data_IF_617947597924
#
_entry.id   IF_617947597924
#
_cell.length_a   1.000
_cell.length_b   1.000
_cell.length_c   1.000
_cell.angle_alpha   90.00
_cell.angle_beta   90.00
_cell.angle_gamma   90.00
#
_symmetry.space_group_name_H-M   'P 1'
#
loop_
_entity.id
_entity.type
_entity.pdbx_description
1 polymer ?
#
# COMPACT_ATOMS: atom_id res chain seq x y z
N UNK A 1 -65.40 30.35 -61.62
CA UNK A 1 -64.59 30.71 -62.79
C UNK A 1 -63.47 30.71 -62.59
N UNK A 2 -62.85 29.64 -63.40
CA UNK A 2 -61.42 29.02 -63.96
C UNK A 2 -59.99 28.85 -62.85
N UNK A 3 -59.47 27.72 -62.82
CA UNK A 3 -58.20 26.91 -63.17
C UNK A 3 -57.27 27.64 -63.04
N UNK A 4 -56.18 26.60 -61.49
CA UNK A 4 -55.72 25.56 -61.97
C UNK A 4 -54.15 26.26 -60.93
N UNK A 5 -53.92 24.12 -59.94
CA UNK A 5 -53.05 23.89 -60.57
C UNK A 5 -52.87 22.79 -59.37
N UNK A 6 -52.56 21.68 -59.55
CA UNK A 6 -52.41 19.97 -58.95
C UNK A 6 -50.94 20.46 -58.72
N UNK A 7 -51.12 19.42 -57.17
CA UNK A 7 -48.97 18.99 -56.83
C UNK A 7 -49.77 18.04 -55.92
N UNK A 8 -49.09 16.35 -56.16
CA UNK A 8 -49.22 15.50 -55.51
C UNK A 8 -47.42 15.45 -54.64
N UNK A 9 -47.21 15.41 -53.27
CA UNK A 9 -46.17 14.43 -52.98
C UNK A 9 -45.86 14.38 -51.62
N UNK A 10 -46.06 13.66 -51.17
CA UNK A 10 -45.37 12.68 -49.99
C UNK A 10 -45.66 13.31 -48.88
N UNK A 11 -46.48 12.20 -48.07
CA UNK A 11 -46.61 12.25 -46.58
C UNK A 11 -46.26 10.92 -45.95
N UNK A 12 -45.07 10.44 -45.57
CA UNK A 12 -44.79 8.99 -44.74
C UNK A 12 -43.56 9.25 -44.57
N UNK A 13 -42.90 10.14 -43.01
CA UNK A 13 -41.53 9.55 -42.36
C UNK A 13 -41.34 10.55 -41.08
N UNK A 14 -41.87 9.71 -40.47
CA UNK A 14 -41.35 10.44 -38.60
C UNK A 14 -41.75 9.60 -37.52
N UNK A 15 -41.68 8.58 -37.68
CA UNK A 15 -41.91 7.75 -35.81
C UNK A 15 -41.31 6.88 -35.72
N UNK A 16 -39.91 6.72 -35.54
CA UNK A 16 -38.85 6.56 -34.62
C UNK A 16 -38.11 7.11 -33.63
N UNK A 17 -38.93 6.94 -32.55
CA UNK A 17 -38.63 7.49 -31.65
C UNK A 17 -37.15 6.81 -30.91
N UNK A 18 -36.26 7.76 -30.54
CA UNK A 18 -35.02 6.88 -30.86
C UNK A 18 -34.60 7.12 -28.96
N UNK A 19 -34.85 5.85 -28.98
CA UNK A 19 -34.17 5.43 -27.62
C UNK A 19 -32.74 6.17 -27.33
N UNK A 20 -32.55 6.90 -27.01
CA UNK A 20 -31.61 8.01 -26.74
C UNK A 20 -30.68 6.98 -25.30
N UNK A 21 -29.64 6.33 -25.51
CA UNK A 21 -28.85 5.68 -24.24
C UNK A 21 -28.70 6.38 -23.53
N UNK A 22 -28.73 6.47 -22.03
CA UNK A 22 -29.19 7.12 -21.05
C UNK A 22 -27.06 6.74 -20.69
N UNK A 23 -26.22 8.40 -20.26
CA UNK A 23 -25.16 7.64 -20.24
C UNK A 23 -24.61 7.19 -19.29
N UNK A 24 -24.55 5.61 -19.16
CA UNK A 24 -23.90 5.04 -18.03
C UNK A 24 -23.57 5.53 -16.95
N UNK A 25 -23.30 5.78 -16.21
CA UNK A 25 -22.04 6.17 -15.29
C UNK A 25 -21.25 5.26 -15.29
N UNK A 26 -19.87 5.95 -16.01
CA UNK A 26 -18.93 5.00 -16.24
C UNK A 26 -18.25 4.34 -14.37
N UNK A 27 -18.65 3.19 -14.31
CA UNK A 27 -18.02 2.32 -13.38
C UNK A 27 -16.47 3.15 -13.02
N UNK A 28 -16.05 3.65 -12.31
CA UNK A 28 -15.04 4.19 -11.75
C UNK A 28 -13.71 3.28 -12.54
N UNK A 29 -12.69 3.88 -13.29
CA UNK A 29 -11.96 2.53 -14.48
C UNK A 29 -11.06 1.74 -13.47
N UNK A 30 -11.56 0.16 -13.52
CA UNK A 30 -10.90 -0.92 -13.46
C UNK A 30 -9.78 -1.10 -13.03
N UNK A 31 -8.67 -1.35 -12.33
CA UNK A 31 -7.60 -1.87 -12.11
C UNK A 31 -6.91 -1.44 -13.04
N UNK A 32 -5.75 -0.27 -13.08
CA UNK A 32 -4.77 -0.31 -14.07
C UNK A 32 -4.23 -1.53 -14.74
N UNK A 33 -5.32 -1.57 -15.93
CA UNK A 33 -4.21 -2.47 -17.14
C UNK A 33 -2.93 -3.36 -17.01
N UNK A 34 -2.83 -3.93 -15.86
CA UNK A 34 -1.04 -4.22 -16.17
C UNK A 34 -1.41 -6.27 -16.04
N UNK A 35 -1.66 -7.00 -17.29
CA UNK A 35 -1.96 -8.06 -17.17
C UNK A 35 -0.56 -9.11 -16.77
N UNK A 36 -0.63 -9.68 -16.24
CA UNK A 36 0.39 -10.89 -15.92
C UNK A 36 1.60 -10.19 -14.72
N UNK A 37 0.88 -9.17 -14.01
CA UNK A 37 1.35 -8.07 -12.79
C UNK A 37 2.19 -9.45 -11.74
N UNK A 38 3.68 -8.81 -11.91
CA UNK A 38 4.09 -9.95 -10.69
C UNK A 38 4.25 -9.19 -9.29
N UNK A 39 4.12 -8.10 -8.99
CA UNK A 39 3.64 -6.67 -8.15
C UNK A 39 2.23 -7.62 -6.94
N UNK A 40 2.76 -7.66 -5.51
CA UNK A 40 1.77 -7.72 -4.42
C UNK A 40 1.16 -6.51 -4.29
N UNK A 41 -0.02 -6.38 -4.31
CA UNK A 41 -0.71 -5.33 -4.02
C UNK A 41 -0.25 -3.90 -4.69
N UNK A 42 -0.30 -3.80 -6.07
CA UNK A 42 0.57 -3.04 -7.16
C UNK A 42 -0.23 -1.46 -7.39
N UNK A 43 -1.69 -1.31 -7.07
CA UNK A 43 -2.79 -0.16 -6.84
C UNK A 43 -2.77 0.02 -5.39
N UNK A 44 -1.85 -0.40 -4.36
CA UNK A 44 -2.17 -0.02 -3.10
C UNK A 44 -3.62 -0.05 -2.41
N UNK A 45 -3.89 -0.76 -3.09
CA UNK A 45 -5.67 -0.89 -2.44
C UNK A 45 -5.66 -2.13 -1.22
N UNK A 46 -4.71 -2.85 -1.22
CA UNK A 46 -4.77 -3.95 -0.13
C UNK A 46 -4.38 -3.81 1.59
N UNK A 47 -4.24 -2.35 1.72
CA UNK A 47 -4.42 -1.96 3.12
C UNK A 47 -2.90 -1.57 3.31
N UNK A 48 -2.48 -1.20 4.36
CA UNK A 48 -1.45 -0.34 4.81
C UNK A 48 -0.94 -0.97 6.22
N UNK A 49 0.18 -1.36 6.78
CA UNK A 49 0.86 -1.69 7.75
C UNK A 49 1.32 -0.36 8.60
N UNK A 50 2.30 -0.36 9.84
CA UNK A 50 3.34 0.34 10.35
C UNK A 50 4.63 -0.20 10.08
N UNK A 51 5.38 0.78 9.84
CA UNK A 51 6.98 -0.11 10.57
C UNK A 51 7.81 0.55 11.05
N UNK A 52 7.85 0.19 12.69
CA UNK A 52 8.32 0.81 13.53
C UNK A 52 7.65 2.13 14.18
N UNK A 53 7.90 3.17 13.67
CA UNK A 53 7.19 4.46 14.35
C UNK A 53 6.32 4.60 13.66
N UNK A 54 4.99 5.09 14.11
CA UNK A 54 3.55 5.67 13.62
C UNK A 54 3.70 6.40 12.54
N UNK A 55 4.59 7.41 12.27
CA UNK A 55 4.76 8.00 10.93
C UNK A 55 5.38 7.07 9.52
N UNK A 56 5.70 5.87 9.79
CA UNK A 56 5.36 4.96 8.54
C UNK A 56 4.62 3.96 8.51
N UNK A 57 3.62 4.51 7.82
CA UNK A 57 2.83 3.40 7.22
C UNK A 57 3.25 3.02 5.55
N UNK A 58 3.24 1.83 5.41
CA UNK A 58 3.45 1.78 4.59
C UNK A 58 2.63 0.34 3.54
N UNK A 59 1.96 0.25 2.16
CA UNK A 59 1.10 -0.30 1.98
C UNK A 59 1.86 -2.10 1.78
N UNK A 60 1.03 -3.15 2.27
CA UNK A 60 1.08 -4.26 2.50
C UNK A 60 1.97 -4.79 1.43
N UNK A 61 2.89 -5.60 1.67
CA UNK A 61 4.02 -5.84 0.97
C UNK A 61 5.08 -5.46 0.19
N UNK A 62 5.08 -4.33 0.48
CA UNK A 62 6.11 -3.23 0.06
C UNK A 62 6.73 -2.64 1.89
N UNK A 63 7.79 -2.36 1.07
CA UNK A 63 8.91 -1.74 2.21
C UNK A 63 9.66 -0.87 1.98
N UNK A 64 9.63 -0.03 3.38
CA UNK A 64 10.36 1.83 3.15
C UNK A 64 11.75 1.61 2.86
N UNK A 65 12.29 2.35 2.35
CA UNK A 65 13.75 2.67 2.20
C UNK A 65 14.27 3.71 1.99
N UNK A 66 15.83 4.25 2.99
CA UNK A 66 15.92 5.87 2.53
C UNK A 66 17.23 5.81 2.99
N UNK A 67 18.16 6.73 1.88
CA UNK A 67 19.52 7.49 2.32
C UNK A 67 19.54 7.83 4.00
N UNK A 68 19.99 7.30 4.70
CA UNK A 68 20.44 7.97 5.92
C UNK A 68 21.58 9.16 6.25
N UNK A 69 20.91 10.51 6.18
CA UNK A 69 22.31 11.16 6.73
C UNK A 69 23.15 11.30 7.94
N UNK A 70 23.70 12.07 7.91
CA UNK A 70 24.99 12.16 9.11
C UNK A 70 23.70 12.81 10.13
N UNK A 71 24.26 12.58 11.50
CA UNK A 71 23.59 13.94 12.82
C UNK A 71 23.54 15.01 12.21
N UNK A 72 24.74 15.69 11.91
CA UNK A 72 24.98 16.99 11.50
C UNK A 72 24.15 17.49 10.14
N UNK A 73 23.85 16.61 8.80
CA UNK A 73 22.94 16.54 8.02
C UNK A 73 21.34 16.78 8.16
N UNK A 74 20.99 16.02 9.26
CA UNK A 74 19.80 15.82 9.95
C UNK A 74 19.01 16.96 10.42
N UNK A 75 20.35 17.47 11.56
CA UNK A 75 19.94 18.98 11.74
C UNK A 75 19.97 20.17 11.01
N UNK A 76 20.61 20.03 10.31
CA UNK A 76 20.48 20.92 8.87
C UNK A 76 19.31 21.00 8.32
N UNK A 77 18.33 19.53 8.41
CA UNK A 77 17.24 19.24 7.38
C UNK A 77 17.38 18.40 6.64
N UNK A 78 18.82 17.84 6.34
CA UNK A 78 18.94 17.07 4.94
C UNK A 78 19.21 15.85 5.07
N UNK A 79 18.72 14.87 4.24
CA UNK A 79 18.74 13.76 4.11
C UNK A 79 17.66 13.21 5.08
N UNK A 80 16.43 13.66 6.23
CA UNK A 80 15.81 13.26 6.69
C UNK A 80 15.05 12.01 6.22
N UNK A 81 14.95 11.00 7.03
CA UNK A 81 13.90 10.16 7.11
C UNK A 81 12.52 10.51 6.78
N UNK A 82 11.92 10.03 5.72
CA UNK A 82 10.69 10.40 4.43
C UNK A 82 9.63 10.21 5.92
N UNK A 83 8.55 10.53 6.04
CA UNK A 83 7.13 10.15 6.62
C UNK A 83 6.68 9.60 5.86
N UNK A 84 6.14 8.26 5.54
CA UNK A 84 5.23 7.68 4.79
C UNK A 84 3.63 7.26 5.73
N UNK A 85 2.64 7.68 3.88
CA UNK A 85 1.25 7.56 4.96
C UNK A 85 0.60 6.91 3.66
N UNK A 86 -0.85 6.46 3.71
CA UNK A 86 -1.68 5.99 2.62
C UNK A 86 -2.27 7.26 2.54
N UNK A 87 -2.17 7.67 1.48
CA UNK A 87 -3.13 8.50 0.94
C UNK A 87 -4.15 8.40 0.50
N UNK A 88 -5.62 9.20 1.16
CA UNK A 88 -6.71 7.87 1.08
C UNK A 88 -7.85 9.01 0.33
N UNK A 89 -8.25 8.60 -0.83
CA UNK A 89 -9.30 9.30 -1.45
C UNK A 89 -10.88 10.07 -1.27
N UNK A 90 -11.22 9.02 -0.10
CA UNK A 90 -12.52 9.44 0.73
C UNK A 90 -11.86 10.27 1.92
N UNK A 91 -10.88 10.42 2.27
CA UNK A 91 -10.57 11.53 3.05
C UNK A 91 -10.37 13.04 2.55
N UNK A 92 -9.35 12.84 1.16
CA UNK A 92 -8.30 13.84 0.95
C UNK A 92 -8.90 14.38 -0.05
N UNK A 93 -9.46 13.91 -0.92
CA UNK A 93 -10.35 13.66 -2.73
C UNK A 93 -9.06 12.63 -3.31
N UNK A 94 -10.08 13.10 -4.38
CA UNK A 94 -9.01 12.21 -5.51
C UNK A 94 -7.88 12.71 -6.06
N UNK A 95 -7.60 13.84 -5.88
CA UNK A 95 -6.87 14.67 -6.36
C UNK A 95 -5.06 13.98 -6.39
N UNK A 96 -4.70 13.03 -5.80
CA UNK A 96 -3.53 12.53 -5.01
C UNK A 96 -4.00 10.97 -5.24
N UNK A 97 -4.52 10.76 -5.43
CA UNK A 97 -5.01 9.36 -6.33
C UNK A 97 -5.60 8.91 -7.41
N UNK A 98 -4.96 7.67 -8.22
CA UNK A 98 -4.23 7.81 -9.84
C UNK A 98 -5.81 6.96 -9.86
N UNK A 99 -5.56 5.58 -9.44
CA UNK A 99 -6.78 4.87 -9.49
C UNK A 99 -7.22 4.34 -8.14
N UNK A 100 -8.46 3.71 -8.25
CA UNK A 100 -9.27 2.97 -6.51
C UNK A 100 -9.01 4.42 -5.99
N UNK A 101 -9.11 3.82 -4.55
CA UNK A 101 -9.18 4.45 -3.16
C UNK A 101 -7.84 5.11 -2.48
N UNK A 102 -6.65 4.44 -2.78
CA UNK A 102 -5.53 4.95 -2.14
C UNK A 102 -4.59 4.79 -2.96
N UNK A 103 -3.39 5.66 -2.53
CA UNK A 103 -1.65 5.55 -3.53
C UNK A 103 -1.34 5.95 -1.89
N UNK A 104 -0.13 4.58 -2.12
CA UNK A 104 1.29 5.55 -1.27
C UNK A 104 1.61 6.73 -1.27
N UNK A 105 1.79 7.42 -0.25
CA UNK A 105 2.69 8.77 -0.38
C UNK A 105 3.57 8.84 0.70
N UNK A 106 4.79 9.58 0.20
CA UNK A 106 6.17 9.81 1.42
C UNK A 106 6.07 11.48 1.07
N UNK A 107 6.62 11.97 2.29
CA UNK A 107 7.21 13.50 2.29
C UNK A 107 7.81 13.87 3.47
N UNK A 108 8.73 14.96 3.66
CA UNK A 108 9.37 15.50 4.24
C UNK A 108 9.00 17.27 4.46
N UNK A 109 8.57 17.93 5.45
CA UNK A 109 8.36 18.95 5.47
C UNK A 109 10.18 20.00 6.03
N UNK A 110 10.11 20.98 5.71
CA UNK A 110 11.51 21.93 5.13
C UNK A 110 12.19 21.09 5.16
N UNK A 111 12.84 19.98 4.82
CA UNK A 111 13.45 18.79 4.81
C UNK A 111 13.86 18.42 3.45
N UNK A 112 15.46 17.77 3.12
CA UNK A 112 15.38 16.78 2.07
C UNK A 112 15.48 15.36 2.23
N UNK A 113 14.92 14.54 1.16
CA UNK A 113 15.19 13.21 1.58
C UNK A 113 15.75 12.40 0.07
N UNK A 114 16.34 11.24 0.36
CA UNK A 114 15.96 10.71 -0.91
C UNK A 114 15.39 9.33 -0.03
N UNK A 115 14.48 8.35 -0.62
CA UNK A 115 14.06 7.04 -0.39
C UNK A 115 12.96 6.62 -1.37
N UNK A 116 12.14 6.04 -0.64
CA UNK A 116 10.45 5.45 -1.45
C UNK A 116 10.40 4.11 -1.25
N UNK A 117 9.81 3.06 -1.32
CA UNK A 117 9.30 1.62 -1.34
C UNK A 117 9.89 0.87 -2.22
N UNK A 118 9.87 -0.39 -1.83
CA UNK A 118 10.37 -1.51 -2.59
C UNK A 118 9.69 -2.80 -2.22
N UNK A 119 10.00 -3.74 -3.75
CA UNK A 119 9.13 -5.17 -3.43
C UNK A 119 10.08 -6.15 -3.81
N UNK A 120 10.46 -7.26 -3.41
CA UNK A 120 11.32 -7.95 -4.00
C UNK A 120 10.58 -9.57 -4.71
N UNK A 121 10.72 -9.64 -5.80
CA UNK A 121 9.79 -10.18 -6.23
C UNK A 121 10.83 -11.49 -7.19
N UNK A 122 10.18 -12.78 -7.42
CA UNK A 122 10.96 -13.78 -7.83
C UNK A 122 10.14 -13.95 -9.50
N UNK A 123 11.41 -14.06 -9.93
CA UNK A 123 11.94 -14.36 -11.44
C UNK A 123 12.78 -14.74 -12.31
N UNK A 124 12.38 -16.07 -13.29
CA UNK A 124 13.60 -17.12 -13.90
C UNK A 124 14.55 -16.02 -14.21
N UNK A 125 15.74 -16.16 -13.90
CA UNK A 125 17.05 -15.54 -14.23
C UNK A 125 17.22 -15.65 -15.66
N UNK A 126 17.85 -14.10 -16.05
CA UNK A 126 18.09 -14.28 -17.63
C UNK A 126 16.81 -13.59 -17.97
N UNK A 127 15.34 -13.46 -17.45
CA UNK A 127 13.84 -12.59 -17.82
C UNK A 127 14.29 -11.07 -18.09
N UNK A 128 13.92 -10.90 -19.30
CA UNK A 128 13.98 -8.90 -19.02
C UNK A 128 12.57 -8.53 -18.50
N UNK A 129 12.75 -8.18 -17.79
CA UNK A 129 11.59 -7.47 -16.17
C UNK A 129 11.67 -5.56 -17.17
N UNK A 130 10.11 -5.50 -17.22
CA UNK A 130 9.70 -4.15 -17.05
C UNK A 130 8.82 -3.79 -16.21
N UNK A 131 9.42 -2.69 -15.49
CA UNK A 131 8.76 -1.76 -14.72
C UNK A 131 8.02 -0.69 -14.63
N UNK A 132 7.10 -0.46 -14.47
CA UNK A 132 6.35 1.05 -14.39
C UNK A 132 5.62 1.10 -13.43
N UNK A 133 5.05 2.52 -12.93
CA UNK A 133 3.83 2.93 -11.68
C UNK A 133 3.88 4.14 -12.36
N UNK A 134 2.67 5.14 -11.79
CA UNK A 134 2.11 6.39 -11.90
C UNK A 134 2.61 7.21 -11.04
N UNK A 135 3.30 8.36 -10.85
CA UNK A 135 3.45 9.46 -9.33
C UNK A 135 2.81 10.31 -10.34
N UNK A 136 2.79 11.32 -9.09
CA UNK A 136 2.43 12.85 -8.74
C UNK A 136 3.20 13.35 -7.84
N UNK A 137 3.77 14.63 -8.06
CA UNK A 137 4.53 15.08 -7.23
C UNK A 137 3.93 16.41 -6.36
N UNK A 138 3.97 17.08 -5.37
CA UNK A 138 3.92 18.11 -4.60
C UNK A 138 4.95 18.79 -4.03
N UNK A 139 5.49 19.67 -4.75
CA UNK A 139 6.42 20.62 -4.02
C UNK A 139 6.18 22.35 -4.13
N UNK A 140 6.08 22.57 -3.06
CA UNK A 140 5.76 23.90 -3.12
C UNK A 140 6.39 24.97 -1.57
N UNK A 141 6.32 26.16 -1.32
CA UNK A 141 6.28 27.25 0.25
C UNK A 141 4.77 27.44 0.25
N UNK A 142 4.04 27.59 -0.85
CA UNK A 142 2.50 28.06 -0.68
C UNK A 142 1.77 26.61 0.17
N UNK A 143 0.83 27.12 1.34
CA UNK A 143 0.21 25.35 1.81
C UNK A 143 -1.47 25.35 0.18
N UNK A 144 -1.47 26.08 -0.81
CA UNK A 144 -2.31 25.87 -1.48
C UNK A 144 -1.92 24.23 -2.54
N UNK A 145 -2.65 23.48 -2.00
CA UNK A 145 -2.26 21.33 -3.19
C UNK A 145 -2.43 22.45 -4.46
N UNK A 146 -2.65 23.53 -5.30
CA UNK A 146 -2.77 23.45 -6.19
C UNK A 146 -1.37 24.51 -6.80
N UNK A 147 -0.72 25.14 -6.02
CA UNK A 147 0.28 25.79 -5.98
C UNK A 147 1.61 24.81 -6.41
N UNK A 148 2.36 25.66 -7.24
CA UNK A 148 3.77 25.36 -7.40
C UNK A 148 4.45 26.78 -6.88
N UNK A 149 4.75 27.07 -5.87
CA UNK A 149 5.29 28.14 -5.48
C UNK A 149 6.79 27.81 -5.23
N UNK A 150 7.91 27.96 -5.76
CA UNK A 150 9.37 27.85 -5.22
C UNK A 150 9.54 26.34 -5.02
N UNK A 151 9.76 25.29 -5.59
CA UNK A 151 9.75 23.85 -5.37
C UNK A 151 11.34 23.39 -5.04
N UNK A 152 11.00 22.76 -4.70
CA UNK A 152 12.59 21.75 -3.91
C UNK A 152 13.25 20.98 -4.90
N UNK A 153 13.03 21.44 -6.43
CA UNK A 153 13.70 20.78 -7.19
C UNK A 153 13.36 19.34 -6.87
N UNK A 154 12.46 18.46 -7.01
CA UNK A 154 11.75 17.35 -6.63
C UNK A 154 11.69 16.54 -8.06
N UNK A 155 12.27 15.16 -7.75
CA UNK A 155 13.05 14.27 -8.82
C UNK A 155 12.04 13.15 -8.40
N UNK A 156 11.56 12.08 -9.30
CA UNK A 156 11.22 10.94 -9.39
C UNK A 156 11.66 10.12 -10.35
N UNK A 157 11.95 8.65 -9.95
CA UNK A 157 12.37 7.78 -11.06
C UNK A 157 12.12 6.16 -10.00
N UNK A 158 11.88 4.86 -10.62
CA UNK A 158 11.81 3.89 -10.96
C UNK A 158 12.74 3.39 -11.02
N UNK A 159 13.29 1.93 -10.26
CA UNK A 159 14.34 1.05 -10.47
C UNK A 159 13.91 -0.38 -10.43
N UNK A 160 15.16 -0.85 -10.70
CA UNK A 160 15.37 -2.41 -10.55
C UNK A 160 16.40 -3.29 -10.03
N UNK A 161 16.61 -3.80 -9.32
CA UNK A 161 17.66 -4.51 -8.76
C UNK A 161 18.19 -5.44 -9.31
N UNK A 162 18.96 -6.28 -10.63
CA UNK A 162 18.82 -7.54 -11.53
C UNK A 162 18.96 -8.50 -10.47
N UNK A 163 19.63 -8.31 -9.41
CA UNK A 163 20.57 -9.48 -8.19
C UNK A 163 19.70 -9.59 -7.35
N UNK A 164 18.74 -8.58 -7.02
CA UNK A 164 17.33 -8.97 -5.91
C UNK A 164 17.76 -8.11 -4.86
N UNK A 165 19.20 -7.10 -4.65
CA UNK A 165 19.69 -6.52 -3.58
C UNK A 165 18.36 -5.37 -2.82
N UNK A 166 18.38 -5.26 -1.34
CA UNK A 166 17.71 -4.24 -0.87
C UNK A 166 17.88 -3.05 -0.90
N UNK A 167 19.12 -2.54 -1.15
CA UNK A 167 19.77 -1.16 -0.83
C UNK A 167 19.18 -0.30 -2.14
N UNK A 168 18.42 0.66 -1.79
CA UNK A 168 17.80 1.78 -3.42
C UNK A 168 18.93 2.87 -3.64
N UNK A 169 20.08 2.66 -2.46
CA UNK A 169 21.47 3.44 -3.10
C UNK A 169 22.59 2.76 -3.36
N UNK A 170 22.31 1.96 -3.80
CA UNK A 170 23.30 0.90 -4.37
C UNK A 170 23.79 0.74 -5.94
N UNK A 171 24.74 1.14 -6.48
CA UNK A 171 25.23 0.84 -8.33
C UNK A 171 24.48 -0.12 -8.94
N UNK A 172 24.07 -1.17 -7.98
CA UNK A 172 23.61 -2.34 -8.87
C UNK A 172 22.11 -2.12 -8.98
N UNK A 173 21.42 -1.12 -8.65
CA UNK A 173 19.62 -0.86 -9.35
C UNK A 173 20.41 -0.06 -10.74
N UNK A 174 19.22 -0.65 -11.83
CA UNK A 174 19.02 -0.13 -12.99
C UNK A 174 17.86 1.19 -12.61
N UNK A 175 18.42 2.68 -12.60
CA UNK A 175 17.19 3.63 -12.70
C UNK A 175 16.77 3.53 -13.91
N UNK A 176 15.32 4.38 -13.97
CA UNK A 176 14.73 4.62 -14.91
C UNK A 176 15.48 6.41 -14.71
N UNK A 177 15.40 7.16 -16.04
CA UNK A 177 15.76 8.91 -15.98
C UNK A 177 14.65 9.67 -15.13
N UNK A 178 15.26 10.12 -14.31
CA UNK A 178 14.92 11.58 -13.15
C UNK A 178 13.90 12.04 -14.28
N UNK A 179 12.67 12.37 -13.26
CA UNK A 179 11.75 13.20 -13.96
C UNK A 179 11.70 14.21 -13.08
N UNK A 180 10.94 15.52 -13.02
CA UNK A 180 10.90 16.31 -12.55
C UNK A 180 9.48 17.31 -13.14
N UNK A 181 8.08 16.76 -12.58
CA UNK A 181 7.21 17.36 -13.16
C UNK A 181 6.61 17.26 -11.76
N UNK A 182 5.07 18.32 -11.77
CA UNK A 182 4.28 19.19 -10.56
C UNK A 182 2.91 19.27 -11.06
N UNK A 183 2.43 18.40 -9.87
CA UNK A 183 0.78 18.59 -10.24
C UNK A 183 0.39 17.59 -11.48
N UNK A 184 1.30 16.73 -11.76
CA UNK A 184 0.48 16.01 -12.95
C UNK A 184 1.16 14.67 -12.76
N UNK A 185 0.04 13.65 -13.43
CA UNK A 185 0.22 12.47 -13.03
C UNK A 185 1.10 11.80 -14.30
N UNK A 186 1.98 10.95 -13.69
CA UNK A 186 3.48 10.89 -14.68
C UNK A 186 3.26 9.26 -14.63
N UNK A 187 3.46 8.45 -15.95
CA UNK A 187 3.91 7.40 -16.01
C UNK A 187 5.54 6.70 -16.36
N UNK A 188 6.11 6.35 -15.29
CA UNK A 188 7.88 5.74 -15.48
C UNK A 188 7.84 4.63 -15.72
N UNK A 189 9.17 4.40 -16.64
CA UNK A 189 9.16 2.51 -16.75
C UNK A 189 10.14 2.66 -16.99
N UNK A 190 10.88 1.49 -16.60
CA UNK A 190 12.34 1.10 -16.75
C UNK A 190 12.25 -0.28 -17.42
N UNK A 191 13.82 -0.96 -17.62
CA UNK A 191 13.78 -2.41 -18.23
C UNK A 191 15.02 -2.99 -17.36
N UNK A 192 14.93 -3.95 -16.77
CA UNK A 192 16.33 -4.40 -16.51
C UNK A 192 16.38 -6.01 -17.06
N UNK A 193 17.43 -6.78 -17.26
CA UNK A 193 17.33 -8.30 -17.10
C UNK A 193 17.84 -8.40 -15.60
N UNK A 194 16.99 -9.78 -15.17
CA UNK A 194 17.19 -10.32 -13.98
C UNK A 194 18.62 -11.12 -14.15
N UNK A 195 19.73 -11.20 -13.11
CA UNK A 195 20.63 -11.63 -13.03
C UNK A 195 20.85 -12.92 -11.86
N UNK A 196 19.66 -12.93 -11.52
CA UNK A 196 19.38 -13.98 -10.06
C UNK A 196 18.01 -14.40 -10.41
N UNK A 197 17.22 -15.43 -9.40
CA UNK A 197 16.17 -15.96 -9.97
C UNK A 197 15.01 -14.87 -8.73
N UNK A 198 15.92 -13.83 -8.26
CA UNK A 198 14.89 -12.53 -7.73
C UNK A 198 15.38 -11.13 -7.95
N UNK A 199 14.27 -10.30 -8.20
CA UNK A 199 14.73 -8.81 -8.39
C UNK A 199 14.29 -8.28 -7.47
N UNK A 200 14.73 -7.07 -7.57
CA UNK A 200 13.81 -6.10 -6.49
C UNK A 200 14.06 -4.32 -7.30
N UNK A 201 12.06 -4.22 -7.08
CA UNK A 201 12.02 -2.88 -7.95
C UNK A 201 11.70 -2.20 -6.96
N UNK A 202 12.41 -0.68 -7.45
CA UNK A 202 12.04 0.34 -6.42
C UNK A 202 11.33 1.61 -6.30
N UNK A 203 10.63 2.19 -5.73
CA UNK A 203 9.89 3.48 -5.95
C UNK A 203 11.27 4.62 -5.52
N UNK A 204 11.56 5.71 -6.12
CA UNK A 204 12.19 7.21 -5.15
C UNK A 204 11.55 8.32 -5.79
N UNK A 205 11.89 9.00 -4.47
CA UNK A 205 11.91 10.69 -4.42
C UNK A 205 12.84 11.30 -4.21
N UNK A 206 13.31 11.79 -4.43
CA UNK A 206 14.13 12.93 -3.93
C UNK A 206 14.07 14.33 -4.32
N UNK A 207 14.67 15.07 -2.97
CA UNK A 207 14.72 16.44 -3.70
C UNK A 207 16.05 17.43 -3.25
N UNK A 208 16.10 18.36 -3.78
CA UNK A 208 17.49 18.97 -3.97
C UNK A 208 16.96 20.49 -2.66
N UNK A 209 15.93 21.01 -2.30
CA UNK A 209 15.54 22.35 -1.27
C UNK A 209 14.59 21.48 -0.17
N UNK A 210 14.81 22.33 0.82
CA UNK A 210 14.20 22.43 2.18
C UNK A 210 12.83 23.26 2.12
N UNK A 211 11.84 23.06 0.91
CA UNK A 211 10.87 23.28 0.83
C UNK A 211 10.18 23.10 2.07
N UNK A 212 8.40 23.33 1.95
CA UNK A 212 7.14 23.49 2.67
C UNK A 212 7.13 21.83 2.73
N UNK A 213 6.61 21.88 1.40
CA UNK A 213 6.13 20.44 1.03
C UNK A 213 6.67 19.93 -0.25
N UNK A 214 7.69 18.53 -0.39
CA UNK A 214 7.87 17.85 -0.77
C UNK A 214 7.73 16.17 -0.52
N UNK A 215 6.57 15.90 -1.87
CA UNK A 215 5.48 15.12 -1.37
C UNK A 215 5.17 14.01 -2.77
N UNK A 216 5.38 13.21 -2.41
CA UNK A 216 5.30 12.02 -3.82
C UNK A 216 4.42 11.30 -3.69
N UNK A 217 3.59 11.32 -4.42
CA UNK A 217 1.93 9.97 -5.18
C UNK A 217 2.35 9.19 -5.60
N UNK A 218 2.30 7.53 -5.24
CA UNK A 218 2.47 6.55 -6.17
C UNK A 218 1.73 6.04 -6.16
N UNK A 219 1.07 5.08 -7.60
CA UNK A 219 -0.01 4.27 -7.37
C UNK A 219 0.41 3.37 -8.82
N UNK A 220 -0.92 2.51 -9.32
CA UNK A 220 -1.06 1.59 -10.35
C UNK A 220 0.51 0.69 -10.77
N UNK A 221 1.10 0.43 -10.26
CA UNK A 221 2.72 -0.10 -9.91
C UNK A 221 2.15 -1.30 -11.05
N UNK A 222 3.07 -2.22 -12.05
CA UNK A 222 3.36 -3.14 -12.59
C UNK A 222 4.49 -3.72 -13.10
N UNK A 223 4.79 -4.64 -13.05
CA UNK A 223 6.00 -5.36 -13.48
C UNK A 223 5.75 -6.50 -14.05
N UNK A 224 5.96 -6.93 -15.37
CA UNK A 224 5.84 -7.87 -16.28
C UNK A 224 7.30 -8.55 -16.62
N UNK A 225 7.33 -9.79 -16.88
CA UNK A 225 8.51 -10.41 -17.37
C UNK A 225 8.40 -11.13 -19.00
N UNK A 226 9.51 -11.12 -19.58
CA UNK A 226 9.88 -11.66 -20.69
C UNK A 226 10.71 -12.50 -20.40
N UNK A 227 10.52 -14.19 -20.42
CA UNK A 227 11.32 -15.22 -19.99
C UNK A 227 12.22 -15.82 -21.36
N UNK A 228 13.78 -15.81 -20.91
CA UNK A 228 14.51 -16.19 -21.44
C UNK A 228 13.84 -17.09 -22.88
N UNK A 229 14.26 -17.52 -23.79
CA UNK A 229 13.81 -18.51 -24.58
C UNK A 229 14.99 -19.61 -23.85
N UNK A 230 14.19 -20.93 -23.96
CA UNK A 230 14.78 -22.30 -23.28
C UNK A 230 16.29 -22.55 -24.45
N UNK A 231 17.48 -22.75 -23.66
CA UNK A 231 18.12 -23.04 -24.65
C UNK A 231 18.03 -24.25 -25.38
N UNK A 232 18.22 -24.55 -26.63
CA UNK A 232 17.60 -25.88 -27.40
C UNK A 232 18.29 -27.25 -26.62
N UNK A 233 17.46 -27.80 -25.82
CA UNK A 233 18.34 -29.16 -25.08
C UNK A 233 18.81 -30.10 -26.55
N UNK A 234 20.21 -30.41 -26.67
CA UNK A 234 20.44 -31.15 -27.19
C UNK A 234 19.58 -32.42 -27.96
N UNK A 235 18.59 -32.75 -29.33
CA UNK A 235 18.23 -33.26 -29.84
C UNK A 235 19.03 -34.76 -29.41
N UNK A 236 18.59 -35.77 -28.67
CA UNK A 236 19.01 -36.99 -28.87
C UNK A 236 19.01 -37.49 -29.88
N UNK A 237 20.75 -37.42 -30.10
CA UNK A 237 21.21 -37.89 -31.66
C UNK A 237 21.02 -39.62 -31.50
N UNK A 238 20.01 -39.61 -32.89
CA UNK A 238 19.86 -41.38 -32.94
C UNK A 238 21.09 -42.09 -32.99
N UNK A 239 21.36 -42.78 -31.91
CA UNK A 239 22.78 -44.04 -31.36
C UNK A 239 22.46 -45.03 -32.35
N UNK A 240 23.59 -45.36 -33.35
CA UNK A 240 23.18 -46.48 -34.58
C UNK A 240 22.67 -47.73 -33.58
N UNK A 241 22.16 -48.45 -34.30
CA UNK A 241 21.57 -49.93 -33.86
C UNK A 241 22.81 -50.70 -33.01
N UNK A 242 22.41 -51.13 -31.67
CA UNK A 242 23.76 -52.13 -31.46
C UNK A 242 23.66 -53.28 -31.90
N UNK A 243 25.01 -54.15 -32.29
CA UNK A 243 25.16 -55.16 -32.51
C UNK A 243 24.60 -56.26 -31.06
N UNK A 244 23.94 -57.51 -32.01
CA UNK A 244 24.39 -58.61 -30.85
C UNK A 244 25.35 -58.28 -29.84
N UNK A 245 25.13 -58.21 -28.15
CA UNK A 245 26.13 -58.58 -27.35
C UNK A 245 25.84 -59.34 -26.45
N UNK A 246 26.29 -60.36 -26.13
CA UNK A 246 25.98 -61.72 -25.00
C UNK A 246 26.31 -61.13 -23.49
N UNK A 247 25.39 -62.02 -22.54
CA UNK A 247 25.40 -61.56 -21.60
C UNK A 247 24.58 -60.29 -21.07
N UNK A 248 23.63 -60.09 -19.63
CA UNK A 248 22.71 -59.40 -19.02
C UNK A 248 23.35 -58.94 -18.32
N UNK A 249 23.64 -57.61 -18.53
CA UNK A 249 24.55 -56.27 -17.30
C UNK A 249 23.07 -55.56 -17.02
N UNK A 250 23.08 -55.80 -15.45
CA UNK A 250 22.03 -55.02 -14.73
C UNK A 250 21.35 -54.13 -15.29
N UNK A 251 19.93 -54.10 -15.32
CA UNK A 251 19.19 -53.05 -15.28
C UNK A 251 19.33 -51.93 -14.76
N UNK A 252 19.73 -50.41 -14.84
CA UNK A 252 19.72 -49.49 -14.21
C UNK A 252 18.04 -49.57 -13.51
N UNK A 253 18.71 -49.97 -11.76
CA UNK A 253 17.14 -49.70 -11.14
C UNK A 253 16.66 -48.12 -11.64
N UNK A 254 15.15 -47.82 -11.75
CA UNK A 254 15.00 -46.53 -12.01
C UNK A 254 15.10 -45.46 -11.01
N UNK A 255 15.70 -44.51 -11.28
CA UNK A 255 15.88 -43.43 -10.10
C UNK A 255 14.95 -42.83 -9.85
N UNK A 256 14.68 -42.97 -8.50
CA UNK A 256 13.30 -42.41 -7.72
C UNK A 256 13.54 -41.12 -7.99
N UNK A 257 11.71 -40.82 -8.36
CA UNK A 257 11.32 -39.71 -8.18
C UNK A 257 11.74 -38.79 -6.43
N UNK A 258 12.00 -37.96 -6.91
CA UNK A 258 12.74 -36.89 -5.82
C UNK A 258 10.96 -37.06 -4.76
N UNK A 259 11.15 -37.69 -3.76
CA UNK A 259 10.17 -37.32 -2.93
C UNK A 259 9.66 -35.63 -2.71
N UNK A 260 8.61 -35.19 -3.03
CA UNK A 260 8.15 -33.72 -2.79
C UNK A 260 8.33 -33.74 -0.68
N UNK A 261 9.31 -32.53 -0.72
CA UNK A 261 9.91 -31.91 0.53
C UNK A 261 8.15 -31.41 1.15
N UNK A 262 7.76 -31.40 2.20
CA UNK A 262 6.26 -31.14 2.43
C UNK A 262 7.20 -30.24 3.62
N UNK A 263 6.24 -28.78 3.70
CA UNK A 263 6.57 -28.04 4.86
C UNK A 263 5.36 -27.97 6.20
N UNK A 264 5.59 -27.32 7.12
CA UNK A 264 4.78 -27.42 8.52
C UNK A 264 4.46 -25.90 8.43
N UNK A 265 3.58 -25.92 9.56
CA UNK A 265 2.48 -24.77 9.69
C UNK A 265 1.87 -25.10 11.00
N UNK A 266 1.88 -24.56 12.41
CA UNK A 266 1.61 -24.50 13.17
C UNK A 266 1.03 -23.48 13.49
N UNK A 267 -0.51 -23.56 14.61
CA UNK A 267 -0.86 -22.14 14.56
C UNK A 267 -1.65 -22.65 16.21
N UNK A 268 -1.37 -21.48 16.78
CA UNK A 268 -1.98 -21.39 18.67
C UNK A 268 -2.38 -20.00 18.58
N UNK A 269 -3.42 -19.96 19.61
CA UNK A 269 -4.15 -18.30 20.39
C UNK A 269 -3.75 -18.24 21.88
N UNK A 270 -3.10 -17.02 22.16
CA UNK A 270 -2.99 -17.09 23.61
C UNK A 270 -3.38 -15.87 24.24
N UNK A 271 -3.51 -15.41 25.00
CA UNK A 271 -3.92 -14.27 26.36
C UNK A 271 -2.69 -13.39 26.27
N UNK A 272 -3.03 -12.57 25.44
CA UNK A 272 -1.83 -11.40 25.79
C UNK A 272 -2.19 -10.53 26.38
N UNK A 273 -2.10 -10.17 27.65
CA UNK A 273 -2.57 -9.83 28.89
C UNK A 273 -1.66 -8.46 28.85
N UNK A 274 -0.99 -8.31 28.54
CA UNK A 274 -0.11 -7.10 28.62
C UNK A 274 -0.21 -6.18 27.00
N UNK A 275 -0.45 -6.62 26.19
CA UNK A 275 -0.72 -6.38 24.51
C UNK A 275 0.56 -6.12 23.99
N UNK A 276 1.60 -6.58 24.47
CA UNK A 276 2.56 -6.62 23.72
C UNK A 276 2.88 -7.51 22.43
N UNK A 277 2.42 -8.31 21.62
CA UNK A 277 2.05 -9.26 20.65
C UNK A 277 3.01 -10.45 21.02
N UNK A 278 3.26 -10.40 21.96
CA UNK A 278 4.49 -12.04 22.27
C UNK A 278 3.53 -13.03 23.19
N UNK A 279 4.23 -14.25 22.81
CA UNK A 279 3.33 -15.42 24.07
C UNK A 279 4.51 -15.48 25.34
N UNK A 280 4.03 -14.67 26.63
CA UNK A 280 5.00 -14.91 27.35
C UNK A 280 4.39 -16.02 28.42
N UNK A 281 5.46 -16.24 29.51
CA UNK A 281 5.45 -17.42 30.31
C UNK A 281 3.99 -17.43 30.95
N UNK A 282 3.40 -18.49 31.51
CA UNK A 282 2.00 -18.55 32.31
C UNK A 282 1.20 -18.20 31.37
N UNK A 283 1.02 -17.12 30.37
CA UNK A 283 -0.38 -16.83 29.41
C UNK A 283 -0.70 -18.28 29.03
N UNK A 284 -2.36 -17.91 29.01
CA UNK A 284 -3.03 -19.21 29.00
C UNK A 284 -3.49 -19.01 27.37
N UNK A 285 -3.85 -20.35 26.83
CA UNK A 285 -4.69 -20.47 25.48
C UNK A 285 -5.96 -20.06 25.38
N UNK A 286 -6.11 -19.24 24.18
CA UNK A 286 -7.58 -19.12 24.03
C UNK A 286 -8.37 -19.81 23.25
N UNK A 287 -9.35 -20.06 24.11
CA UNK A 287 -10.77 -21.14 22.94
C UNK A 287 -11.29 -20.17 22.09
N UNK A 288 -11.81 -20.92 21.14
CA UNK A 288 -13.20 -20.42 20.13
C UNK A 288 -12.34 -19.45 19.30
N UNK A 289 -11.19 -18.99 19.27
CA UNK A 289 -10.81 -18.56 17.38
C UNK A 289 -10.68 -19.50 15.95
N UNK A 290 -11.48 -19.00 15.28
CA UNK A 290 -11.72 -19.92 13.98
C UNK A 290 -10.53 -19.88 13.21
N UNK A 291 -9.72 -20.32 13.11
CA UNK A 291 -8.62 -20.45 11.64
C UNK A 291 -9.22 -21.20 10.72
N UNK A 292 -8.56 -20.31 9.69
CA UNK A 292 -9.34 -20.50 8.41
C UNK A 292 -8.06 -20.88 7.47
N UNK A 293 -7.31 -21.78 6.91
CA UNK A 293 -6.13 -22.25 6.26
C UNK A 293 -6.78 -22.59 4.57
N UNK A 294 -6.04 -21.54 3.77
CA UNK A 294 -6.26 -21.51 1.92
C UNK A 294 -5.36 -21.69 1.15
N UNK A 295 -5.03 -21.67 0.56
CA UNK A 295 -4.07 -22.00 -0.61
C UNK A 295 -4.12 -19.87 -0.89
N UNK A 296 -3.33 -19.22 -1.51
CA UNK A 296 -3.23 -17.68 -1.89
C UNK A 296 -4.64 -17.62 -3.28
N UNK A 297 -5.01 -18.54 -3.78
CA UNK A 297 -6.11 -18.84 -4.73
C UNK A 297 -7.03 -18.95 -4.29
N UNK A 298 -7.13 -19.10 -3.10
CA UNK A 298 -8.66 -18.77 -1.94
C UNK A 298 -9.34 -20.47 -1.86
N UNK A 299 -8.70 -21.64 -2.35
CA UNK A 299 -8.85 -23.14 -1.99
C UNK A 299 -8.63 -22.94 -0.37
N UNK A 300 -10.28 -23.20 0.00
CA UNK A 300 -9.74 -23.99 1.30
C UNK A 300 -9.06 -24.83 1.70
N UNK A 301 -7.92 -25.23 2.55
CA UNK A 301 -7.29 -26.41 2.46
C UNK A 301 -7.99 -26.74 4.05
N UNK A 302 -7.93 -26.19 5.24
CA UNK A 302 -8.96 -26.58 6.55
C UNK A 302 -9.23 -25.65 7.15
N UNK A 303 -10.20 -25.66 7.86
CA UNK A 303 -10.34 -25.15 9.50
C UNK A 303 -10.50 -25.71 10.70
N UNK A 304 -10.15 -25.06 11.66
CA UNK A 304 -9.94 -25.65 13.07
C UNK A 304 -10.10 -24.68 14.02
N UNK A 305 -10.49 -24.34 15.02
CA UNK A 305 -11.48 -23.45 15.99
C UNK A 305 -10.79 -24.47 17.48
N UNK A 306 -10.19 -23.43 17.78
CA UNK A 306 -9.37 -23.35 19.62
C UNK A 306 -10.36 -23.93 20.50
N UNK A 307 -9.85 -24.68 21.17
CA UNK A 307 -10.46 -25.58 22.38
C UNK A 307 -9.63 -24.91 23.85
N UNK A 308 -8.50 -23.94 23.73
CA UNK A 308 -7.89 -23.51 24.45
C UNK A 308 -6.66 -24.94 25.26
N UNK A 309 -6.46 -25.62 24.86
CA UNK A 309 -6.08 -27.17 26.12
C UNK A 309 -5.02 -27.34 24.61
N UNK A 310 -5.57 -27.84 23.57
CA UNK A 310 -4.75 -29.12 22.71
C UNK A 310 -4.24 -28.16 21.32
N UNK A 311 -3.86 -27.51 21.70
CA UNK A 311 -2.62 -26.09 20.64
C UNK A 311 -1.12 -26.35 21.29
N UNK A 312 -0.18 -26.16 19.87
CA UNK A 312 -0.46 -25.61 18.84
C UNK A 312 -1.39 -27.12 17.98
N UNK A 313 -2.05 -26.16 16.81
CA UNK A 313 -2.77 -27.05 15.78
C UNK A 313 -1.56 -27.66 14.58
N UNK A 314 -0.99 -28.46 14.15
CA UNK A 314 0.12 -28.56 13.48
C UNK A 314 0.12 -28.75 12.33
N UNK A 315 0.03 -28.67 10.90
CA UNK A 315 -0.04 -29.28 9.61
C UNK A 315 1.11 -29.31 9.03
N UNK A 316 1.59 -30.80 9.45
CA UNK A 316 2.94 -31.10 8.71
C UNK A 316 3.25 -31.40 7.45
N UNK A 317 2.21 -31.69 6.69
CA UNK A 317 2.44 -31.96 5.34
C UNK A 317 1.69 -31.29 4.19
N UNK A 318 2.15 -30.16 3.96
CA UNK A 318 1.53 -29.19 3.49
C UNK A 318 2.46 -29.10 2.18
N UNK A 319 1.93 -29.17 1.03
CA UNK A 319 2.98 -29.01 -0.26
C UNK A 319 3.39 -27.50 -0.43
N UNK A 320 4.55 -27.65 -0.63
CA UNK A 320 4.96 -26.23 -1.19
C UNK A 320 4.16 -25.02 -1.86
N UNK A 321 4.01 -24.14 -1.66
CA UNK A 321 2.95 -22.92 -2.14
C UNK A 321 2.44 -22.04 -1.06
N UNK A 322 1.61 -20.81 -1.54
CA UNK A 322 1.57 -20.15 -0.72
C UNK A 322 -0.07 -20.24 -0.10
N UNK A 323 -0.13 -19.81 1.15
CA UNK A 323 -1.32 -19.96 2.08
C UNK A 323 -1.82 -18.87 2.97
N UNK A 324 -2.64 -18.79 2.73
CA UNK A 324 -3.40 -17.96 3.94
C UNK A 324 -3.76 -18.41 4.85
N UNK A 325 -3.82 -17.87 6.59
CA UNK A 325 -4.10 -18.19 7.72
C UNK A 325 -5.19 -16.88 7.93
N UNK A 326 -6.01 -17.48 8.22
CA UNK A 326 -7.27 -16.02 8.98
C UNK A 326 -7.61 -16.43 9.92
N UNK A 327 -7.79 -15.81 11.13
CA UNK A 327 -8.41 -16.55 12.65
C UNK A 327 -9.13 -15.13 12.73
N UNK A 328 -10.59 -15.58 13.14
CA UNK A 328 -11.82 -15.01 13.70
C UNK A 328 -12.23 -15.18 14.86
N UNK A 329 -11.60 -13.91 15.76
CA UNK A 329 -11.77 -14.44 17.29
C UNK A 329 -13.20 -14.01 17.57
N UNK A 330 -13.78 -14.58 19.11
CA UNK A 330 -15.07 -14.57 19.86
C UNK A 330 -14.82 -13.48 20.16
N UNK A 331 -16.36 -13.10 20.33
CA UNK A 331 -16.66 -11.67 21.28
C UNK A 331 -15.90 -11.11 22.30
N UNK A 332 -15.64 -12.33 23.55
CA UNK A 332 -15.16 -12.03 24.42
C UNK A 332 -13.62 -11.90 24.44
N UNK A 333 -12.54 -11.94 22.87
CA UNK A 333 -11.70 -11.27 23.06
C UNK A 333 -11.14 -10.18 21.77
N UNK A 334 -10.53 -9.68 22.00
CA UNK A 334 -9.89 -8.76 21.08
C UNK A 334 -8.79 -9.01 20.31
N UNK A 335 -8.18 -8.97 19.40
CA UNK A 335 -6.86 -9.59 18.92
C UNK A 335 -5.72 -8.24 18.96
N UNK A 336 -4.78 -8.47 19.55
CA UNK A 336 -3.74 -7.58 20.08
C UNK A 336 -2.35 -7.81 19.25
N UNK A 337 -2.87 -8.50 18.15
CA UNK A 337 -2.10 -8.10 16.73
C UNK A 337 -2.45 -8.75 15.52
N UNK A 338 -1.56 -9.31 14.52
CA UNK A 338 -2.25 -9.71 12.83
C UNK A 338 -3.45 -10.72 12.93
N UNK A 339 -4.66 -10.53 12.80
CA UNK A 339 -5.74 -11.77 12.67
C UNK A 339 -5.52 -12.68 11.48
N UNK A 340 -4.70 -12.08 10.59
CA UNK A 340 -3.80 -13.35 9.44
C UNK A 340 -2.50 -13.06 8.99
N UNK A 341 -2.13 -13.94 7.77
CA UNK A 341 -1.05 -14.21 7.44
C UNK A 341 -0.73 -14.80 6.21
N UNK A 342 -0.15 -14.41 5.02
CA UNK A 342 0.24 -14.73 4.35
C UNK A 342 1.84 -15.30 4.19
N UNK A 343 1.88 -17.09 4.03
CA UNK A 343 2.81 -17.62 4.20
C UNK A 343 3.58 -18.49 2.66
N UNK A 344 4.18 -18.10 2.11
CA UNK A 344 5.04 -18.53 1.47
C UNK A 344 5.68 -19.71 2.17
N UNK A 345 5.07 -21.17 1.77
CA UNK A 345 6.10 -22.35 2.41
C UNK A 345 7.04 -22.88 1.25
N UNK A 346 7.77 -23.05 1.30
CA UNK A 346 9.39 -23.69 1.08
C UNK A 346 9.19 -24.85 0.87
N UNK A 347 9.99 -25.92 0.61
CA UNK A 347 10.07 -27.36 0.63
C UNK A 347 10.71 -27.61 1.82
N UNK A 348 10.64 -28.12 3.12
CA UNK A 348 10.52 -28.36 4.17
C UNK A 348 10.44 -27.07 5.24
N UNK A 349 10.19 -26.02 4.65
CA UNK A 349 10.18 -24.96 5.78
C UNK A 349 9.15 -25.10 6.75
N UNK A 350 9.02 -24.40 8.08
CA UNK A 350 8.38 -24.52 9.03
C UNK A 350 8.06 -23.20 9.84
N UNK A 351 6.59 -22.58 9.79
CA UNK A 351 6.22 -21.73 10.40
C UNK A 351 5.04 -22.15 11.83
N UNK A 352 5.77 -21.05 12.41
CA UNK A 352 5.07 -21.34 13.72
C UNK A 352 4.30 -19.78 14.26
N UNK A 353 3.09 -19.79 14.15
CA UNK A 353 1.68 -18.69 14.50
C UNK A 353 1.00 -18.57 15.95
N UNK A 354 1.53 -17.38 16.17
CA UNK A 354 1.07 -17.54 17.53
C UNK A 354 0.26 -15.94 17.13
N UNK A 355 -1.24 -16.11 17.66
CA UNK A 355 -1.75 -15.65 17.74
C UNK A 355 -2.92 -14.35 18.97
N UNK A 356 -1.85 -13.23 19.86
CA UNK A 356 -2.16 -12.79 20.62
C UNK A 356 -3.60 -11.77 20.61
N UNK A 357 -4.68 -12.35 22.20
CA UNK A 357 -5.66 -11.48 22.12
C UNK A 357 -5.85 -10.93 23.83
N UNK A 358 -6.80 -10.08 24.35
CA UNK A 358 -7.06 -9.93 25.22
C UNK A 358 -8.40 -9.81 25.73
N UNK A 359 -8.78 -9.41 26.79
CA UNK A 359 -10.23 -9.70 26.93
C UNK A 359 -10.79 -8.54 26.22
N UNK A 360 -11.66 -8.69 25.68
CA UNK A 360 -12.96 -7.61 24.84
C UNK A 360 -13.17 -6.43 26.23
N UNK A 361 -13.04 -5.33 26.06
CA UNK A 361 -13.86 -4.74 27.17
C UNK A 361 -15.69 -4.64 27.30
N UNK A 362 -15.76 -5.02 28.71
CA UNK A 362 -17.11 -5.30 28.90
C UNK A 362 -17.67 -3.67 28.62
N UNK A 363 -18.70 -3.65 27.45
CA UNK A 363 -19.54 -2.98 27.21
C UNK A 363 -19.97 -2.37 28.35
N UNK A 364 -19.51 -0.88 28.72
CA UNK A 364 -20.09 -0.18 30.26
C UNK A 364 -21.80 -0.23 29.68
N UNK A 365 -22.92 -0.50 30.49
CA UNK A 365 -24.12 0.03 30.24
C UNK A 365 -24.51 1.92 29.92
N UNK A 366 -24.82 2.04 29.32
CA UNK A 366 -25.11 3.48 28.45
C UNK A 366 -25.93 3.62 29.40
N UNK A 367 -26.35 4.55 30.23
CA UNK A 367 -27.36 5.53 31.19
C UNK A 367 -28.41 5.37 29.92
N UNK A 368 -29.71 5.19 30.34
CA UNK A 368 -31.11 5.31 29.80
C UNK A 368 -30.98 6.87 30.18
N UNK A 369 -31.02 7.61 29.13
CA UNK A 369 -31.24 9.57 29.53
C UNK A 369 -32.66 9.80 29.87
N UNK A 370 -32.05 10.03 31.09
CA UNK A 370 -33.63 10.62 32.05
C UNK A 370 -34.52 11.43 31.34
N UNK A 371 -35.35 11.49 30.84
CA UNK A 371 -35.92 12.99 30.43
C UNK A 371 -35.84 14.19 31.02
N UNK A 372 -35.20 14.81 29.91
CA UNK A 372 -35.42 16.67 30.33
C UNK A 372 -36.50 17.34 30.77
N UNK A 373 -36.87 17.72 31.20
CA UNK A 373 -38.13 18.37 31.74
C UNK A 373 -37.96 19.80 30.84
N UNK A 374 -39.14 20.03 30.32
CA UNK A 374 -38.88 21.24 29.39
C UNK A 374 -39.21 22.41 30.47
N UNK A 375 -38.00 23.66 29.58
CA UNK A 375 -38.51 25.14 30.68
C UNK A 375 -39.46 25.62 29.79
N UNK A 376 -40.27 26.69 30.75
CA UNK A 376 -40.99 27.56 30.82
C UNK A 376 -40.79 28.31 30.09
N UNK A 377 -41.56 29.25 29.09
CA UNK A 377 -41.39 30.45 28.03
C UNK A 377 -40.94 31.36 29.00
N UNK A 378 -39.91 32.40 28.36
CA UNK A 378 -40.19 33.94 28.90
C UNK A 378 -40.10 34.86 27.54
N UNK A 379 -40.71 36.19 27.95
CA UNK A 379 -41.33 37.12 26.97
C UNK A 379 -40.38 37.55 25.86
N UNK A 380 -40.37 37.63 25.05
CA UNK A 380 -40.05 37.88 23.88
C UNK A 380 -39.80 39.91 23.99
N UNK A 381 -38.02 40.26 23.96
CA UNK A 381 -38.74 41.95 23.79
C UNK A 381 -38.20 41.77 22.42
N UNK A 382 -38.49 43.02 21.55
CA UNK A 382 -38.38 43.36 20.44
C UNK A 382 -37.22 43.88 19.61
N UNK A 383 -37.19 43.77 18.48
CA UNK A 383 -36.14 43.42 17.17
C UNK A 383 -35.64 45.27 17.20
N UNK A 384 -34.14 45.44 17.16
CA UNK A 384 -33.58 46.50 16.83
C UNK A 384 -32.52 45.85 15.65
N UNK A 385 -32.41 45.99 14.46
CA UNK A 385 -32.07 45.89 13.59
C UNK A 385 -30.89 46.80 12.70
N UNK A 386 -29.52 46.39 12.60
CA UNK A 386 -28.62 46.62 12.19
C UNK A 386 -27.37 45.82 11.86
N UNK A 387 -27.10 45.05 11.19
CA UNK A 387 -26.77 45.42 9.66
C UNK A 387 -24.83 44.77 9.63
N UNK A 388 -24.81 44.05 8.69
CA UNK A 388 -23.43 43.49 7.88
C UNK A 388 -22.38 42.90 8.86
N UNK A 389 -22.30 41.92 8.08
CA UNK A 389 -20.48 41.74 8.41
C UNK A 389 -20.01 40.09 7.98
N UNK A 390 -19.22 39.23 7.31
CA UNK A 390 -19.18 38.23 6.94
C UNK A 390 -17.86 37.85 8.27
N UNK A 391 -17.65 36.50 8.19
CA UNK A 391 -16.72 34.98 8.64
C UNK A 391 -16.35 34.25 9.22
N UNK A 392 -16.34 33.31 7.55
CA UNK A 392 -15.64 31.92 8.17
C UNK A 392 -14.89 32.08 7.79
N UNK A 393 -14.35 31.24 8.65
CA UNK A 393 -12.86 30.19 8.66
C UNK A 393 -11.60 30.04 10.45
N UNK A 394 -11.96 28.97 10.69
CA UNK A 394 -11.62 28.50 11.89
C UNK A 394 -10.70 27.48 10.99
N UNK A 395 -9.29 27.75 11.09
CA UNK A 395 -8.70 26.55 10.61
C UNK A 395 -7.39 26.58 12.22
N UNK A 396 -7.67 25.32 12.78
CA UNK A 396 -6.76 24.83 13.81
C UNK A 396 -5.60 24.89 13.41
N UNK A 397 -4.34 25.13 14.13
CA UNK A 397 -4.18 25.35 15.48
C UNK A 397 -2.54 24.97 15.30
N UNK A 398 -2.19 25.88 16.28
CA UNK A 398 -0.33 25.71 17.17
C UNK A 398 0.63 25.27 15.81
N UNK A 399 1.00 26.68 15.55
CA UNK A 399 2.79 27.05 15.10
C UNK A 399 3.28 28.13 15.50
N UNK A 400 2.67 29.23 16.09
CA UNK A 400 2.72 30.75 16.47
C UNK A 400 3.00 31.19 17.79
N UNK A 401 3.81 30.15 18.50
CA UNK A 401 3.66 31.07 20.21
C UNK A 401 5.47 31.13 20.53
N UNK A 402 6.24 30.99 19.15
CA UNK A 402 7.51 31.72 19.49
C UNK A 402 8.10 32.70 18.73
N UNK A 403 7.46 33.52 18.49
CA UNK A 403 7.81 34.89 17.61
C UNK A 403 6.89 36.07 18.23
N UNK A 404 6.23 36.35 19.65
CA UNK A 404 5.67 37.13 19.98
C UNK A 404 5.97 37.47 21.19
N UNK A 405 7.33 37.44 22.31
CA UNK A 405 7.96 37.95 23.16
C UNK A 405 8.86 38.16 23.19
N UNK A 406 9.64 38.22 21.97
CA UNK A 406 11.07 38.62 21.99
C UNK A 406 10.65 40.82 20.96
N UNK A 407 9.58 41.24 20.84
CA UNK A 407 9.07 42.61 20.26
C UNK A 407 8.60 43.34 21.54
N UNK A 408 8.13 42.42 22.93
CA UNK A 408 7.45 43.43 23.79
C UNK A 408 8.21 43.76 24.83
N UNK A 409 9.74 43.24 25.09
CA UNK A 409 10.81 43.59 26.04
C UNK A 409 11.75 44.95 25.28
N UNK A 410 11.78 45.10 24.30
CA UNK A 410 13.05 46.08 23.84
C UNK A 410 11.71 47.52 24.12
N UNK A 411 10.79 47.38 24.06
CA UNK A 411 9.65 48.82 23.99
C UNK A 411 9.14 49.43 25.40
N UNK A 412 10.01 48.63 26.05
CA UNK A 412 9.12 48.94 27.46
C UNK A 412 10.60 49.49 28.17
N UNK A 413 11.50 49.35 27.92
CA UNK A 413 12.86 49.63 28.69
C UNK A 413 13.19 50.93 27.76
N UNK A 414 12.73 51.71 26.95
CA UNK A 414 12.88 53.13 26.35
C UNK A 414 12.28 54.53 26.76
N UNK A 415 11.25 54.14 27.71
CA UNK A 415 10.18 55.62 28.49
C UNK A 415 10.67 55.20 30.24
N UNK A 416 12.13 55.20 31.04
CA UNK A 416 12.35 55.53 31.97
C UNK A 416 13.74 56.06 31.89
N UNK A 417 13.62 57.31 31.77
CA UNK A 417 14.88 58.45 31.91
C UNK A 417 14.11 59.67 32.44
N UNK A 418 13.79 59.64 33.77
CA UNK A 418 13.33 61.63 34.09
C UNK A 418 14.38 62.41 34.07
N UNK A 419 13.64 63.75 33.50
CA UNK A 419 14.49 64.95 33.56
C UNK A 419 15.99 64.60 34.31
#
# INVERSE_FOLDING_TARGET
MIRRTTLHALLVAAFLLALAPLPALAAPPAQGECPGNLLRNAGFEEGFSTRGAGEVEVANGWEPWWVNGSPAETDQGFLRRPEYKPENANIFGRRRVHSGTFSQKWFTTYATHTGGIFQRVSVPSGSVATFSAWVQVWSSQDPNPDAVVEPGNYRVSIGIDPTGGTNGAAGTVVWSDEVMQYNTWIKLQVQAKAQADTITVFLRGRNEYRVKFNDSYWDDTCLTIVRPTPKATNTPKATNTPAATNTPTNTPTPTATATPVVGRISLLAYQDANANGQRDEGEALVPGVEFTLQTAEGAKVDAYTTDGKSEPKVYDQLAPGNYVITGKFPAAYAPTGPTGWGISLGPGASFDLAFGAMYAPTPTPTRTPIATRTPTPTPVPQKAVASVGQGLYEISGLLTLALAVGLGVGLYLRRRKPS
#
